data_IF_734536916757
#
_entry.id   IF_734536916757
#
_cell.length_a   1.000
_cell.length_b   1.000
_cell.length_c   1.000
_cell.angle_alpha   90.00
_cell.angle_beta   90.00
_cell.angle_gamma   90.00
#
_symmetry.space_group_name_H-M   'P 1'
#
loop_
_entity.id
_entity.type
_entity.pdbx_description
1 polymer ?
#
# COMPACT_ATOMS: atom_id res chain seq x y z
N UNK A 1 27.59 1.40 26.19
CA UNK A 1 27.76 1.59 24.56
C UNK A 1 26.85 1.08 24.24
N UNK A 2 25.84 1.29 23.44
CA UNK A 2 24.23 0.25 23.00
C UNK A 2 24.33 -0.16 21.92
N UNK A 3 23.82 -0.93 21.39
CA UNK A 3 23.46 -1.97 20.35
C UNK A 3 22.27 -2.16 20.37
N UNK A 4 21.79 -1.49 19.20
CA UNK A 4 20.14 -1.55 18.61
C UNK A 4 19.77 -2.54 17.55
N UNK A 5 19.63 -2.94 17.42
CA UNK A 5 18.80 -3.96 16.18
C UNK A 5 17.78 -3.40 15.44
N UNK A 6 18.19 -3.23 13.74
CA UNK A 6 17.03 -3.10 12.99
C UNK A 6 16.88 -4.01 11.76
N UNK A 7 15.84 -3.72 11.39
CA UNK A 7 15.10 -4.10 9.89
C UNK A 7 15.21 -3.44 9.14
N UNK A 8 15.63 -3.57 8.13
CA UNK A 8 15.36 -3.03 6.60
C UNK A 8 14.76 -3.09 5.86
N UNK A 9 13.87 -2.80 5.28
CA UNK A 9 12.86 -3.62 4.12
C UNK A 9 13.31 -2.23 2.77
N UNK A 10 13.51 -3.37 2.26
CA UNK A 10 14.16 -2.81 0.40
C UNK A 10 13.57 -2.84 -0.23
N UNK A 11 13.02 -2.03 -1.24
CA UNK A 11 12.04 -2.40 -2.40
C UNK A 11 12.99 -2.41 -3.70
N UNK A 12 13.14 -2.95 -4.74
CA UNK A 12 13.85 -2.38 -5.93
C UNK A 12 15.31 -1.51 -5.59
N UNK A 13 16.05 -1.78 -4.32
CA UNK A 13 17.05 -1.39 -4.17
C UNK A 13 17.02 -0.13 -3.31
N UNK A 14 15.54 0.30 -3.10
CA UNK A 14 15.39 1.93 -1.84
C UNK A 14 15.00 1.19 -1.08
N UNK A 15 15.33 1.79 0.44
CA UNK A 15 15.25 1.68 1.54
C UNK A 15 13.18 1.75 1.80
N UNK A 16 12.60 1.14 1.69
CA UNK A 16 11.08 1.66 1.92
C UNK A 16 10.56 1.56 3.84
N UNK A 17 11.16 1.14 4.67
CA UNK A 17 10.65 1.10 5.97
C UNK A 17 11.85 0.86 6.94
N UNK A 18 11.76 0.74 7.75
CA UNK A 18 12.90 0.25 8.91
C UNK A 18 12.06 0.38 10.36
N UNK A 19 12.41 -0.76 10.78
CA UNK A 19 11.75 -0.50 12.63
C UNK A 19 12.75 -1.98 13.36
N UNK A 20 12.42 -1.86 14.42
CA UNK A 20 12.84 -2.66 15.18
C UNK A 20 12.76 -3.90 15.63
N UNK A 21 11.41 -4.06 15.01
CA UNK A 21 10.47 -5.46 15.38
C UNK A 21 10.58 -6.33 14.11
N UNK A 22 10.78 -7.29 13.84
CA UNK A 22 11.26 -8.27 12.67
C UNK A 22 9.74 -8.58 12.08
N UNK A 23 8.56 -8.72 13.20
CA UNK A 23 7.46 -8.68 12.70
C UNK A 23 6.80 -7.80 11.82
N UNK A 24 7.19 -6.54 12.12
CA UNK A 24 6.42 -5.45 11.20
C UNK A 24 6.94 -5.36 9.85
N UNK A 25 8.60 -5.79 10.01
CA UNK A 25 9.06 -5.99 8.71
C UNK A 25 8.76 -6.57 8.15
N UNK A 26 8.50 -8.05 8.31
CA UNK A 26 8.09 -9.36 7.83
C UNK A 26 6.54 -8.76 6.93
N UNK A 27 6.09 -8.02 7.58
CA UNK A 27 4.34 -7.70 7.42
C UNK A 27 4.70 -6.35 6.09
N UNK A 28 5.58 -5.64 6.34
CA UNK A 28 5.74 -4.86 5.04
C UNK A 28 6.67 -5.44 3.59
N UNK A 29 6.90 -6.39 3.83
CA UNK A 29 7.94 -6.82 3.01
C UNK A 29 6.67 -7.89 2.22
N UNK A 30 6.08 -8.65 2.90
CA UNK A 30 4.64 -9.55 2.17
C UNK A 30 3.79 -8.25 1.47
N UNK A 31 3.69 -6.91 1.98
CA UNK A 31 2.54 -5.76 1.58
C UNK A 31 3.53 -5.75 0.19
N UNK A 32 4.86 -5.35 0.24
CA UNK A 32 5.58 -4.69 -0.89
C UNK A 32 5.28 -6.17 -2.30
N UNK A 33 5.46 -7.24 -1.62
CA UNK A 33 5.09 -8.63 -2.74
C UNK A 33 3.92 -8.78 -3.15
N UNK A 34 2.96 -8.32 -2.74
CA UNK A 34 1.57 -7.58 -3.06
C UNK A 34 1.47 -6.42 -3.90
N UNK A 35 2.41 -5.91 -3.89
CA UNK A 35 2.41 -4.33 -4.24
C UNK A 35 2.68 -4.78 -5.81
N UNK A 36 3.69 -5.47 -6.00
CA UNK A 36 4.32 -5.86 -7.17
C UNK A 36 3.43 -6.77 -7.90
N UNK A 37 2.52 -7.86 -7.62
CA UNK A 37 1.48 -8.41 -8.29
C UNK A 37 0.43 -7.62 -8.97
N UNK A 38 0.25 -6.50 -7.83
CA UNK A 38 -0.47 -5.96 -8.26
C UNK A 38 -0.40 -4.62 -9.65
N UNK A 39 0.87 -4.65 -9.43
CA UNK A 39 1.52 -3.25 -10.63
C UNK A 39 1.66 -4.44 -11.92
N UNK A 40 2.39 -5.86 -11.93
CA UNK A 40 2.39 -6.37 -12.91
C UNK A 40 0.65 -6.83 -13.49
N UNK A 41 -0.36 -6.86 -12.37
CA UNK A 41 -1.35 -6.95 -13.11
C UNK A 41 -2.09 -5.88 -13.83
N UNK A 42 -2.02 -5.00 -12.95
CA UNK A 42 -2.40 -3.65 -14.07
C UNK A 42 -2.13 -3.22 -15.15
N UNK A 43 -0.49 -3.74 -15.09
CA UNK A 43 0.46 -3.49 -16.49
C UNK A 43 -0.05 -4.62 -17.85
N UNK A 44 -0.21 -5.50 -17.44
CA UNK A 44 -0.63 -6.98 -17.88
C UNK A 44 -2.29 -6.53 -18.64
N UNK A 45 -3.29 -5.55 -17.85
CA UNK A 45 -4.15 -5.18 -18.53
C UNK A 45 -4.39 -3.88 -19.19
N UNK A 46 -3.09 -3.68 -19.98
CA UNK A 46 -2.63 -2.64 -21.01
C UNK A 46 -2.52 -1.10 -20.28
N UNK A 47 -2.96 -0.84 -18.82
CA UNK A 47 -3.20 -0.04 -18.53
C UNK A 47 -1.57 0.92 -18.54
N UNK A 48 -1.01 1.49 -18.85
CA UNK A 48 0.43 2.22 -18.64
C UNK A 48 -0.16 3.86 -17.52
N UNK A 49 0.92 3.46 -17.14
CA UNK A 49 1.15 4.48 -15.82
C UNK A 49 2.77 4.75 -16.06
N UNK A 50 3.30 5.97 -15.70
CA UNK A 50 4.52 5.95 -14.77
C UNK A 50 4.89 5.06 -13.73
N UNK A 51 6.00 4.73 -14.39
CA UNK A 51 6.72 3.71 -13.21
C UNK A 51 6.21 4.05 -11.73
N UNK A 52 6.61 5.89 -10.47
CA UNK A 52 6.52 5.93 -9.73
C UNK A 52 5.33 6.17 -9.53
N UNK A 53 4.14 5.79 -10.37
CA UNK A 53 2.58 6.37 -10.11
C UNK A 53 2.01 4.94 -10.34
N UNK A 54 2.69 3.88 -10.80
CA UNK A 54 2.18 2.87 -10.26
C UNK A 54 2.73 2.08 -9.19
N UNK A 55 3.55 2.14 -9.18
CA UNK A 55 4.11 1.59 -7.67
C UNK A 55 3.43 2.37 -6.14
N UNK A 56 3.12 4.03 -6.65
CA UNK A 56 2.48 4.49 -5.68
C UNK A 56 0.75 3.58 -5.23
N UNK A 57 0.48 3.69 -6.75
CA UNK A 57 -0.83 2.85 -6.39
C UNK A 57 -0.80 1.90 -6.10
N UNK A 58 -0.41 0.83 -6.16
CA UNK A 58 -0.05 -0.65 -5.83
C UNK A 58 0.41 -0.64 -4.70
N UNK A 59 1.10 -0.14 -4.31
CA UNK A 59 1.25 0.11 -2.50
C UNK A 59 -0.02 0.65 -1.51
N UNK A 60 -0.46 1.50 -2.40
CA UNK A 60 -1.56 1.70 -2.00
C UNK A 60 -2.96 1.25 -1.70
N UNK A 61 -2.70 0.21 -3.17
CA UNK A 61 -3.92 -0.75 -2.81
C UNK A 61 -3.49 -2.16 -2.23
N UNK A 62 -2.10 -2.28 -2.07
CA UNK A 62 -1.75 -3.69 -1.10
C UNK A 62 -2.17 -3.20 0.41
N UNK A 63 -2.01 -1.92 0.97
CA UNK A 63 -1.75 -1.22 2.46
C UNK A 63 -3.67 -1.43 2.59
N UNK A 64 -4.22 -1.24 1.70
CA UNK A 64 -5.79 -1.46 1.92
C UNK A 64 -6.42 -2.69 1.15
N UNK A 65 -5.61 -3.49 1.47
CA UNK A 65 -6.45 -4.66 1.02
C UNK A 65 -7.54 -5.44 1.47
N UNK A 66 -8.11 -4.74 2.61
CA UNK A 66 -8.96 -5.11 3.51
C UNK A 66 -10.32 -4.36 2.71
N UNK A 67 -10.17 -3.36 3.10
CA UNK A 67 -10.98 -2.13 2.03
C UNK A 67 -11.15 -2.35 0.61
N UNK A 68 -10.31 -3.12 -0.17
CA UNK A 68 -10.14 -2.73 -1.28
C UNK A 68 -10.93 -4.09 -1.55
N UNK A 69 -10.94 -5.17 -0.88
CA UNK A 69 -11.21 -6.44 -0.99
C UNK A 69 -12.93 -6.07 -0.32
N UNK A 70 -13.38 -5.42 0.13
CA UNK A 70 -14.87 -5.20 0.58
C UNK A 70 -15.45 -4.82 -0.60
N UNK A 71 -14.73 -3.70 -0.92
CA UNK A 71 -15.15 -3.05 -2.76
C UNK A 71 -15.29 -4.10 -3.53
N UNK A 72 -14.55 -5.37 -4.21
CA UNK A 72 -14.61 -6.44 -4.48
C UNK A 72 -16.26 -7.10 -3.88
N UNK A 73 -16.57 -7.32 -2.96
CA UNK A 73 -17.49 -7.83 -2.76
C UNK A 73 -18.79 -7.14 -2.45
N UNK A 74 -18.89 -5.92 -2.96
CA UNK A 74 -19.91 -5.64 -3.44
C UNK A 74 -19.97 -3.94 -2.70
N UNK A 75 -19.27 -3.84 -1.54
CA UNK A 75 -19.36 -2.74 -0.15
C UNK A 75 -19.33 -1.44 -1.37
N UNK A 76 -19.96 -0.49 -0.92
CA UNK A 76 -20.02 0.72 -1.85
C UNK A 76 -18.24 1.60 -1.10
N UNK A 77 -17.86 2.34 -1.85
CA UNK A 77 -16.48 3.05 -1.22
C UNK A 77 -17.05 4.19 -0.29
N UNK A 78 -17.96 4.75 -0.44
CA UNK A 78 -18.62 5.83 0.62
C UNK A 78 -18.18 4.67 1.77
N UNK A 79 -19.36 3.34 1.80
CA UNK A 79 -19.24 3.09 3.40
C UNK A 79 -17.90 2.58 4.05
N UNK A 80 -17.34 1.94 3.57
CA UNK A 80 -15.91 1.85 3.04
C UNK A 80 -15.04 2.68 3.86
N UNK A 81 -14.95 4.06 3.23
CA UNK A 81 -14.07 5.48 3.92
C UNK A 81 -14.41 5.92 5.04
N UNK A 82 -15.97 5.53 5.36
CA UNK A 82 -16.93 5.69 6.16
C UNK A 82 -16.24 4.57 7.71
N UNK A 83 -15.91 3.48 7.35
CA UNK A 83 -15.47 2.40 8.52
C UNK A 83 -13.93 3.04 8.80
N UNK A 84 -13.72 3.33 7.54
CA UNK A 84 -12.29 3.69 7.98
C UNK A 84 -11.51 5.08 8.44
N UNK A 85 -12.74 5.61 8.83
CA UNK A 85 -12.49 6.88 9.86
C UNK A 85 -12.02 7.05 11.04
N UNK A 86 -10.42 6.08 11.06
CA UNK A 86 -9.54 6.61 12.09
C UNK A 86 -8.46 7.07 11.75
N UNK A 87 -8.24 6.73 9.94
CA UNK A 87 -7.14 7.51 9.45
C UNK A 87 -6.99 7.26 8.21
N UNK A 88 -7.63 8.77 7.78
CA UNK A 88 -7.68 9.06 6.09
C UNK A 88 -7.80 10.66 6.13
N UNK A 89 -6.24 11.26 6.00
CA UNK A 89 -6.30 12.86 5.46
C UNK A 89 -7.61 13.08 4.54
N UNK A 90 -8.22 13.92 5.17
CA UNK A 90 -9.45 14.72 4.68
C UNK A 90 -8.96 14.88 3.00
N UNK A 91 -9.48 14.48 2.35
CA UNK A 91 -9.53 14.47 0.70
C UNK A 91 -10.28 16.00 0.51
N UNK A 92 -9.23 16.94 -0.17
CA UNK A 92 -9.57 18.17 0.11
C UNK A 92 -10.55 17.87 -1.77
N UNK A 93 -11.75 18.91 -1.24
CA UNK A 93 -12.61 19.16 -2.38
C UNK A 93 -12.37 19.13 -3.43
N UNK A 94 -11.90 18.72 -4.44
CA UNK A 94 -12.07 19.02 -6.12
C UNK A 94 -12.81 19.86 -6.27
N UNK A 95 -13.12 21.41 -6.32
CA UNK A 95 -14.45 22.20 -6.59
C UNK A 95 -14.11 21.82 -8.08
N UNK A 96 -15.62 21.53 -8.49
CA UNK A 96 -16.41 21.84 -9.85
C UNK A 96 -15.26 23.45 -11.10
#
# INVERSE_FOLDING_TARGET
MAIITRYVVEHKGVEKFVTADKKEADKYDKMLEVADNLAEYIEAKGMKFDADVLEDLAIMLSKNKDAVGKMFKGAEAKNVLSDEKAEVVALGKKKA
#
